data_IF_853365341150
#
_entry.id   IF_853365341150
#
_cell.length_a   1.000
_cell.length_b   1.000
_cell.length_c   1.000
_cell.angle_alpha   90.00
_cell.angle_beta   90.00
_cell.angle_gamma   90.00
#
_symmetry.space_group_name_H-M   'P 1'
#
loop_
_entity.id
_entity.type
_entity.pdbx_description
1 polymer ?
#
# COMPACT_ATOMS: atom_id res chain seq x y z
N UNK A 1 -2.13 -57.00 -31.95
CA UNK A 1 -2.78 -55.46 -32.83
C UNK A 1 -2.16 -54.50 -31.09
N UNK A 2 -1.01 -53.87 -30.68
CA UNK A 2 -0.79 -52.96 -29.67
C UNK A 2 -0.82 -51.40 -30.37
N UNK A 3 -2.19 -50.76 -29.39
CA UNK A 3 -2.52 -49.55 -29.70
C UNK A 3 -1.06 -48.73 -29.14
N UNK A 4 -0.77 -47.64 -29.56
CA UNK A 4 -0.11 -46.66 -29.12
C UNK A 4 -0.81 -45.44 -29.15
N UNK A 5 -0.78 -45.06 -27.58
CA UNK A 5 -1.27 -43.35 -26.94
C UNK A 5 -0.26 -42.58 -27.26
N UNK A 6 -0.09 -41.72 -27.46
CA UNK A 6 1.34 -40.27 -27.53
C UNK A 6 0.55 -39.65 -26.29
N UNK A 7 1.97 -39.89 -25.36
CA UNK A 7 1.49 -39.11 -24.21
C UNK A 7 2.28 -37.88 -24.57
N UNK A 8 1.72 -36.26 -24.58
CA UNK A 8 2.19 -35.14 -24.64
C UNK A 8 2.19 -34.56 -23.32
N UNK A 9 3.13 -34.26 -23.27
CA UNK A 9 3.97 -33.50 -22.44
C UNK A 9 4.36 -31.90 -22.03
N UNK A 10 3.16 -31.43 -21.54
CA UNK A 10 3.22 -29.77 -21.45
C UNK A 10 4.11 -29.25 -20.50
N UNK A 11 5.14 -28.74 -20.69
CA UNK A 11 6.34 -27.71 -20.52
C UNK A 11 5.49 -26.69 -20.01
N UNK A 12 5.31 -26.57 -19.10
CA UNK A 12 4.71 -25.39 -18.26
C UNK A 12 5.99 -24.64 -17.82
N UNK A 13 6.62 -23.05 -18.35
CA UNK A 13 7.11 -22.84 -18.18
C UNK A 13 6.59 -21.53 -17.18
N UNK A 14 6.99 -21.77 -15.96
CA UNK A 14 6.65 -20.79 -14.89
C UNK A 14 7.54 -19.67 -15.28
N UNK A 15 7.69 -18.43 -15.70
CA UNK A 15 8.51 -17.20 -15.79
C UNK A 15 8.16 -16.64 -14.79
N UNK A 16 9.82 -16.71 -13.57
CA UNK A 16 9.15 -15.82 -12.48
C UNK A 16 9.78 -14.45 -13.22
N UNK A 17 9.45 -13.71 -13.48
CA UNK A 17 9.73 -12.61 -13.95
C UNK A 17 9.57 -11.62 -12.94
N UNK A 18 10.82 -11.57 -12.63
CA UNK A 18 11.73 -10.55 -11.55
C UNK A 18 11.07 -8.83 -11.42
N UNK A 19 10.40 -8.45 -10.83
CA UNK A 19 10.34 -6.88 -10.92
C UNK A 19 11.22 -6.11 -11.18
N UNK A 20 11.32 -5.44 -12.52
CA UNK A 20 12.35 -5.02 -12.41
C UNK A 20 12.73 -3.73 -11.38
N UNK A 21 14.50 -3.41 -10.66
CA UNK A 21 14.65 -2.76 -9.87
C UNK A 21 13.83 -1.71 -9.83
N UNK A 22 12.69 -0.76 -9.23
CA UNK A 22 12.17 0.53 -9.82
C UNK A 22 13.01 1.45 -8.61
N UNK A 23 13.63 2.82 -9.46
CA UNK A 23 13.49 4.03 -8.46
C UNK A 23 13.25 3.81 -6.90
N UNK A 24 13.77 3.71 -5.91
CA UNK A 24 12.78 4.74 -5.06
C UNK A 24 13.20 5.70 -4.24
N UNK A 25 12.02 6.36 -3.54
CA UNK A 25 12.22 7.47 -2.76
C UNK A 25 11.85 7.79 -1.20
N UNK A 26 13.09 8.10 -0.76
CA UNK A 26 12.37 8.14 0.54
C UNK A 26 11.25 8.98 0.86
N UNK A 27 10.22 8.32 1.63
CA UNK A 27 8.65 9.15 1.85
C UNK A 27 8.91 9.82 3.07
N UNK A 28 9.18 8.83 4.17
CA UNK A 28 8.36 9.11 5.37
C UNK A 28 9.80 8.82 6.49
N UNK A 29 10.50 9.18 7.67
CA UNK A 29 11.46 9.39 8.34
C UNK A 29 11.37 9.43 9.89
N UNK A 30 11.23 8.89 10.65
CA UNK A 30 11.73 9.47 11.99
C UNK A 30 13.04 9.13 12.90
N UNK A 31 13.55 10.50 13.31
CA UNK A 31 14.92 9.89 13.43
C UNK A 31 15.15 9.22 14.47
N UNK A 32 14.71 8.86 15.77
CA UNK A 32 15.08 8.31 16.91
C UNK A 32 13.59 7.10 17.19
N UNK A 33 14.11 6.22 17.70
CA UNK A 33 13.21 5.70 18.48
C UNK A 33 12.45 6.39 19.23
N UNK A 34 10.70 6.64 19.19
CA UNK A 34 10.12 7.18 20.48
C UNK A 34 10.26 6.96 21.62
N UNK A 35 10.23 7.70 22.65
CA UNK A 35 10.33 7.52 24.14
C UNK A 35 9.21 6.77 24.37
N UNK A 36 9.73 5.34 25.34
CA UNK A 36 9.18 4.33 26.26
C UNK A 36 9.06 2.79 25.20
N UNK A 37 9.77 2.97 24.18
CA UNK A 37 9.92 1.84 23.29
C UNK A 37 11.71 0.96 22.88
N UNK A 38 11.45 0.62 23.17
CA UNK A 38 12.76 -0.16 22.69
C UNK A 38 12.48 -1.28 21.46
N UNK A 39 14.04 -1.15 20.73
CA UNK A 39 14.24 -2.13 19.34
C UNK A 39 14.53 -3.71 20.03
N UNK A 40 13.96 -4.69 19.78
CA UNK A 40 13.53 -6.05 19.73
C UNK A 40 14.38 -6.93 18.32
N UNK A 41 14.97 -5.77 17.74
CA UNK A 41 15.31 -6.90 16.57
C UNK A 41 14.70 -6.84 15.17
N UNK A 42 14.62 -6.76 13.97
CA UNK A 42 14.07 -7.22 12.86
C UNK A 42 13.24 -8.31 13.16
N UNK A 43 11.69 -7.42 12.75
CA UNK A 43 10.48 -8.40 12.86
C UNK A 43 10.35 -9.63 12.11
N UNK A 44 9.93 -10.75 12.14
CA UNK A 44 9.85 -12.16 11.66
C UNK A 44 9.47 -12.11 10.27
N UNK A 45 10.35 -12.31 9.09
CA UNK A 45 9.95 -12.48 7.44
C UNK A 45 8.27 -12.99 7.44
N UNK A 46 8.01 -13.43 7.98
CA UNK A 46 6.68 -14.27 7.61
C UNK A 46 5.39 -13.67 8.22
N UNK A 47 5.69 -12.61 9.59
CA UNK A 47 4.60 -12.19 10.38
C UNK A 47 4.01 -11.02 9.24
N UNK A 48 2.37 -11.50 8.98
CA UNK A 48 1.40 -10.72 8.29
C UNK A 48 1.60 -9.39 9.07
N UNK A 49 1.48 -8.10 7.97
CA UNK A 49 1.46 -6.92 8.12
C UNK A 49 -0.06 -6.63 7.46
N UNK A 50 -1.12 -5.68 8.21
CA UNK A 50 -1.83 -5.29 7.68
C UNK A 50 -1.96 -3.78 7.36
N UNK A 51 -1.55 -3.32 6.44
CA UNK A 51 -1.10 -2.11 5.78
C UNK A 51 -2.23 -1.27 5.08
N UNK A 52 -2.50 -0.05 5.25
CA UNK A 52 -3.19 0.65 4.78
C UNK A 52 -2.70 1.84 3.70
N UNK A 53 -2.77 1.83 2.57
CA UNK A 53 -2.26 3.18 1.51
C UNK A 53 -3.24 4.06 1.63
N UNK A 54 -2.84 5.39 2.04
CA UNK A 54 -3.97 6.56 1.61
C UNK A 54 -3.13 7.23 0.13
N UNK A 55 -4.30 6.87 -0.76
CA UNK A 55 -4.17 7.59 -1.82
C UNK A 55 -4.06 9.59 -1.98
N UNK A 56 -3.23 9.55 -3.21
CA UNK A 56 -3.24 11.35 -3.04
C UNK A 56 -4.77 11.76 -4.31
N UNK A 57 -5.11 13.08 -3.39
CA UNK A 57 -6.81 13.33 -3.93
C UNK A 57 -6.14 13.93 -5.32
N UNK A 58 -6.90 13.87 -6.17
CA UNK A 58 -6.19 14.71 -7.84
C UNK A 58 -7.01 16.16 -7.64
N UNK A 59 -7.67 16.30 -6.88
CA UNK A 59 -7.99 17.78 -6.93
C UNK A 59 -9.00 18.22 -5.60
N UNK A 60 -8.16 18.72 -4.23
CA UNK A 60 -8.53 18.71 -3.57
C UNK A 60 -9.93 20.01 -3.34
N UNK A 61 -9.15 21.36 -4.53
CA UNK A 61 -9.91 22.33 -4.33
C UNK A 61 -11.28 22.57 -5.36
N UNK A 62 -11.44 21.92 -6.07
CA UNK A 62 -12.79 21.15 -6.97
C UNK A 62 -13.16 20.21 -6.36
N UNK A 63 -12.88 19.52 -5.35
CA UNK A 63 -13.64 19.02 -4.63
C UNK A 63 -14.53 19.71 -3.25
N UNK A 64 -13.92 20.63 -2.81
CA UNK A 64 -14.56 21.57 -1.94
C UNK A 64 -15.50 22.73 -2.93
N UNK A 65 -14.98 23.24 -3.77
CA UNK A 65 -15.90 24.03 -5.12
C UNK A 65 -17.29 23.04 -5.38
N UNK A 66 -16.82 21.86 -5.63
CA UNK A 66 -18.28 21.40 -6.09
C UNK A 66 -18.72 20.37 -4.57
N UNK A 67 -18.23 20.85 -3.29
CA UNK A 67 -18.84 20.16 -2.03
C UNK A 67 -19.62 21.35 -1.76
N UNK A 68 -19.48 22.79 -1.59
CA UNK A 68 -20.24 23.78 -1.50
C UNK A 68 -21.58 24.04 -2.71
N UNK A 69 -20.68 23.76 -3.88
CA UNK A 69 -21.79 23.36 -5.07
C UNK A 69 -23.19 22.75 -4.70
N UNK A 70 -22.99 21.32 -4.51
CA UNK A 70 -23.79 20.60 -4.29
C UNK A 70 -24.56 20.29 -2.71
N UNK A 71 -24.01 21.17 -1.85
CA UNK A 71 -24.56 21.28 -0.62
C UNK A 71 -25.33 22.63 -0.02
N UNK A 72 -25.23 23.71 -1.45
CA UNK A 72 -25.92 24.61 -1.27
C UNK A 72 -27.52 24.65 -1.58
N UNK A 73 -28.60 24.79 -1.02
CA UNK A 73 -29.39 24.71 -1.17
C UNK A 73 -30.60 25.58 -2.15
N UNK A 74 -29.73 26.37 -2.68
CA UNK A 74 -30.48 27.75 -4.00
C UNK A 74 -28.89 27.20 -4.99
N UNK A 75 -27.75 26.40 -4.95
CA UNK A 75 -27.56 26.04 -6.26
C UNK A 75 -28.27 24.92 -7.01
N UNK A 76 -28.17 25.12 -8.29
CA UNK A 76 -28.38 24.18 -9.34
C UNK A 76 -28.18 22.96 -9.72
N UNK A 77 -26.73 22.28 -8.54
CA UNK A 77 -26.27 21.42 -8.50
C UNK A 77 -26.72 20.55 -7.13
N UNK A 78 -27.21 21.04 -6.04
CA UNK A 78 -28.10 20.94 -5.01
C UNK A 78 -28.34 19.91 -5.12
N UNK A 79 -27.87 18.63 -4.32
CA UNK A 79 -27.68 17.23 -4.32
C UNK A 79 -26.91 15.97 -5.37
N UNK A 80 -26.42 16.88 -6.26
CA UNK A 80 -26.07 15.88 -7.58
C UNK A 80 -24.03 15.79 -7.35
N UNK A 81 -24.17 14.63 -6.48
CA UNK A 81 -22.61 14.06 -5.85
C UNK A 81 -21.54 13.52 -6.93
N UNK A 82 -20.32 14.16 -7.21
CA UNK A 82 -19.49 13.67 -8.47
C UNK A 82 -19.07 12.04 -8.14
N UNK A 83 -18.85 11.79 -9.25
CA UNK A 83 -18.25 10.56 -9.98
C UNK A 83 -16.51 10.41 -9.66
N UNK A 84 -16.07 9.44 -9.72
CA UNK A 84 -14.76 8.97 -9.33
C UNK A 84 -13.88 8.76 -10.07
N UNK A 85 -12.67 9.58 -10.40
CA UNK A 85 -11.53 9.49 -11.33
C UNK A 85 -9.70 9.01 -11.21
N UNK A 86 -9.98 8.36 -11.65
CA UNK A 86 -8.23 7.99 -12.03
C UNK A 86 -7.04 7.60 -11.04
N UNK A 87 -6.61 8.00 -9.78
CA UNK A 87 -5.66 8.08 -9.04
C UNK A 87 -5.40 6.69 -8.84
N UNK A 88 -6.39 6.25 -8.35
CA UNK A 88 -6.37 4.81 -7.48
C UNK A 88 -6.04 3.58 -8.82
N UNK A 89 -5.56 3.71 -10.39
CA UNK A 89 -5.26 2.94 -11.42
C UNK A 89 -3.62 2.49 -11.24
N UNK A 90 -3.11 3.36 -10.97
CA UNK A 90 -1.23 3.81 -10.96
C UNK A 90 -0.60 2.83 -9.54
N UNK A 91 -1.51 2.94 -8.30
CA UNK A 91 -1.20 2.34 -7.35
C UNK A 91 -2.09 0.81 -6.98
N UNK A 92 -3.21 0.67 -7.71
CA UNK A 92 -3.70 -0.63 -7.92
C UNK A 92 -2.40 -1.45 -8.71
N UNK A 93 -2.14 -0.78 -9.81
CA UNK A 93 -1.53 -1.75 -11.16
C UNK A 93 -0.06 -1.80 -10.47
N UNK A 94 0.53 -1.21 -9.50
CA UNK A 94 1.74 -1.08 -8.80
C UNK A 94 1.51 -3.14 -7.68
N UNK A 95 0.33 -2.46 -6.82
CA UNK A 95 0.68 -3.61 -6.03
C UNK A 95 -0.24 -5.05 -6.47
N UNK A 96 -0.67 -5.12 -7.83
CA UNK A 96 -1.04 -6.27 -8.26
C UNK A 96 0.26 -6.82 -9.38
N UNK A 97 1.18 -6.05 -10.12
CA UNK A 97 2.61 -6.39 -10.05
C UNK A 97 3.32 -7.13 -9.54
N UNK A 98 3.43 -6.58 -7.99
CA UNK A 98 4.27 -7.42 -6.62
C UNK A 98 3.33 -8.68 -6.13
N UNK A 99 2.16 -9.00 -6.72
CA UNK A 99 1.09 -10.17 -6.24
C UNK A 99 0.18 -9.77 -4.88
N UNK A 100 0.19 -8.69 -4.57
CA UNK A 100 -0.42 -7.58 -3.31
C UNK A 100 -1.98 -7.73 -3.75
N UNK A 101 -2.95 -7.93 -3.27
CA UNK A 101 -3.98 -7.78 -3.51
C UNK A 101 -4.51 -6.48 -2.35
N UNK A 102 -4.89 -5.58 -2.99
CA UNK A 102 -5.12 -4.21 -2.41
C UNK A 102 -6.78 -4.30 -2.30
N UNK A 103 -7.60 -4.20 -1.03
CA UNK A 103 -8.71 -3.52 -0.79
C UNK A 103 -9.00 -2.50 -0.41
N UNK A 104 -9.95 -1.75 -1.52
CA UNK A 104 -10.82 -0.76 -0.57
C UNK A 104 -10.66 -0.49 0.42
N UNK A 105 -11.14 0.17 1.54
CA UNK A 105 -11.29 0.76 2.91
C UNK A 105 -13.09 0.87 2.71
N UNK A 106 -12.95 2.23 2.08
CA UNK A 106 -14.27 2.83 1.33
C UNK A 106 -15.03 2.94 0.55
N UNK A 107 -16.23 3.61 0.19
CA UNK A 107 -16.60 3.86 -1.24
C UNK A 107 -16.04 4.99 -2.03
N UNK A 108 -15.12 5.69 -1.43
CA UNK A 108 -14.25 6.49 -1.66
C UNK A 108 -12.78 6.28 -2.44
N UNK A 109 -12.33 5.10 -1.67
CA UNK A 109 -11.38 4.41 -2.16
C UNK A 109 -10.18 5.43 -2.20
N UNK A 110 -10.20 6.14 -1.16
CA UNK A 110 -9.47 7.28 -0.38
C UNK A 110 -8.07 5.99 -0.07
N UNK A 111 -8.62 4.95 0.58
CA UNK A 111 -7.53 4.21 1.38
C UNK A 111 -7.81 2.77 0.44
N UNK A 112 -6.31 2.03 0.52
CA UNK A 112 -6.19 0.78 0.50
C UNK A 112 -5.95 0.19 1.44
N UNK A 113 -6.28 -0.81 1.42
CA UNK A 113 -6.04 -1.52 2.99
C UNK A 113 -5.24 -3.24 1.86
N UNK A 114 -4.03 -3.15 2.60
CA UNK A 114 -2.94 -4.35 2.31
C UNK A 114 -2.65 -5.58 3.27
N UNK A 115 -2.81 -6.90 3.08
CA UNK A 115 -2.18 -7.81 4.01
C UNK A 115 -1.07 -8.25 3.47
N UNK A 116 0.64 -8.12 4.01
CA UNK A 116 1.49 -8.97 3.42
C UNK A 116 2.85 -9.07 4.49
N UNK A 117 3.11 -10.27 4.31
CA UNK A 117 3.68 -10.71 5.16
C UNK A 117 5.44 -9.42 5.37
N UNK A 118 6.14 -9.19 6.16
CA UNK A 118 7.22 -8.56 6.44
C UNK A 118 8.29 -8.27 5.28
N UNK A 119 8.36 -9.48 4.63
CA UNK A 119 9.77 -9.52 3.97
C UNK A 119 9.06 -9.11 2.46
N UNK A 120 7.91 -8.73 1.50
CA UNK A 120 7.36 -8.45 0.84
C UNK A 120 7.12 -6.66 1.29
N UNK A 121 6.76 -6.74 2.32
CA UNK A 121 6.82 -5.12 2.98
C UNK A 121 8.10 -4.32 2.76
N UNK A 122 9.05 -4.91 3.01
CA UNK A 122 10.59 -4.43 2.92
C UNK A 122 10.78 -4.30 1.74
N UNK A 123 10.35 -5.64 0.96
CA UNK A 123 11.20 -5.11 -0.74
C UNK A 123 9.91 -4.19 -1.10
N UNK A 124 8.34 -3.97 -0.69
CA UNK A 124 7.92 -3.15 -1.25
C UNK A 124 8.32 -1.55 -0.98
N UNK A 125 8.31 -1.71 0.24
CA UNK A 125 8.65 0.02 0.38
C UNK A 125 10.11 0.81 1.23
N UNK A 126 10.93 -0.43 0.52
CA UNK A 126 12.47 -0.31 0.93
C UNK A 126 12.34 -0.09 2.41
N UNK A 127 12.19 -1.20 3.47
CA UNK A 127 11.75 -0.40 4.84
C UNK A 127 12.24 -1.18 5.10
N UNK A 128 12.75 -1.28 6.43
CA UNK A 128 13.21 -2.06 7.69
C UNK A 128 11.83 -2.34 8.95
N UNK A 129 11.22 -3.02 8.56
CA UNK A 129 10.13 -3.94 9.92
C UNK A 129 10.76 -4.65 11.02
N UNK A 130 10.50 -3.83 12.36
CA UNK A 130 11.17 -4.23 13.98
C UNK A 130 10.47 -3.97 14.63
N UNK A 131 10.38 -5.26 15.15
CA UNK A 131 9.93 -5.67 16.83
C UNK A 131 10.06 -4.39 17.65
N UNK A 132 9.16 -3.90 18.09
CA UNK A 132 9.49 -2.57 19.15
C UNK A 132 9.04 -3.19 20.70
N UNK A 133 9.13 -3.06 21.80
CA UNK A 133 8.77 -3.41 22.86
C UNK A 133 8.25 -2.41 23.92
N UNK A 134 7.61 -2.09 24.04
CA UNK A 134 7.13 -1.03 25.09
C UNK A 134 7.50 -1.00 26.27
N UNK A 135 8.68 -0.10 27.03
CA UNK A 135 8.86 -0.87 28.18
C UNK A 135 8.46 -0.58 29.40
N UNK A 136 7.40 0.18 29.75
CA UNK A 136 6.51 0.06 30.80
C UNK A 136 4.91 -0.91 30.42
N UNK A 137 4.41 -1.08 29.67
CA UNK A 137 3.10 -2.09 28.94
C UNK A 137 3.65 -3.66 28.98
N UNK A 138 5.41 -3.35 28.13
CA UNK A 138 5.17 -4.79 27.86
C UNK A 138 4.89 -5.08 26.34
N UNK A 139 3.87 -4.33 26.02
CA UNK A 139 3.72 -4.52 24.61
C UNK A 139 4.11 -4.37 23.16
N UNK A 140 4.34 -5.71 22.65
CA UNK A 140 4.84 -5.58 21.06
C UNK A 140 4.19 -5.14 20.33
N UNK A 141 4.84 -4.05 19.22
CA UNK A 141 4.53 -3.28 17.83
C UNK A 141 5.50 -4.00 16.86
N UNK A 142 5.01 -4.12 15.50
CA UNK A 142 6.31 -4.36 14.70
C UNK A 142 5.52 -3.23 13.82
N UNK A 143 7.21 -2.33 13.77
CA UNK A 143 6.89 -0.81 12.95
C UNK A 143 8.03 -0.58 12.09
N UNK A 144 8.26 0.14 10.87
CA UNK A 144 9.40 0.45 10.85
C UNK A 144 9.80 2.30 10.74
N UNK A 145 10.83 2.31 11.16
CA UNK A 145 11.41 4.12 11.43
C UNK A 145 11.37 4.93 9.83
N UNK A 146 11.50 4.13 9.03
CA UNK A 146 11.41 4.98 7.58
C UNK A 146 10.74 4.22 6.19
N UNK A 147 10.56 4.79 5.41
CA UNK A 147 10.07 3.96 4.21
C UNK A 147 10.06 4.97 2.69
N UNK A 148 10.49 4.24 1.42
CA UNK A 148 10.33 5.11 0.30
C UNK A 148 9.27 4.40 -0.40
N UNK A 149 9.11 4.61 -1.35
CA UNK A 149 7.90 4.49 -2.76
C UNK A 149 8.86 4.42 -3.80
N UNK A 150 8.23 3.57 -4.87
CA UNK A 150 8.60 3.84 -6.20
C UNK A 150 8.68 5.75 -6.76
N UNK A 151 9.58 6.32 -7.33
CA UNK A 151 9.33 7.32 -7.58
C UNK A 151 8.43 7.64 -8.96
N UNK A 152 7.90 6.72 -9.31
CA UNK A 152 6.86 6.66 -10.70
C UNK A 152 5.51 7.11 -9.87
N UNK A 153 5.07 6.61 -8.45
CA UNK A 153 3.81 6.91 -7.34
C UNK A 153 4.07 8.08 -6.51
N UNK A 154 4.85 8.96 -6.55
CA UNK A 154 5.05 10.52 -6.02
C UNK A 154 4.27 10.99 -7.04
N UNK A 155 2.95 11.68 -5.69
CA UNK A 155 2.24 12.10 -6.07
C UNK A 155 0.73 11.19 -6.21
N UNK A 156 0.83 10.43 -6.33
CA UNK A 156 -0.40 9.18 -6.53
C UNK A 156 -0.94 8.73 -4.77
N UNK A 157 0.63 8.35 -4.10
CA UNK A 157 0.64 7.67 -2.29
C UNK A 157 0.54 9.43 -1.53
N UNK A 158 -0.26 9.24 -0.70
CA UNK A 158 0.05 9.99 0.58
C UNK A 158 0.72 9.40 1.60
N UNK A 159 0.26 8.21 2.14
CA UNK A 159 0.66 7.90 3.55
C UNK A 159 0.68 6.29 3.80
N UNK A 160 1.75 5.88 4.15
CA UNK A 160 1.16 4.12 4.40
C UNK A 160 1.62 3.93 5.80
N UNK A 161 0.06 3.15 6.48
CA UNK A 161 0.08 3.03 7.73
C UNK A 161 -0.26 1.61 8.22
N UNK A 162 -0.08 1.26 9.56
CA UNK A 162 1.11 2.18 10.47
C UNK A 162 2.37 1.85 10.08
N UNK A 163 2.93 3.07 10.34
CA UNK A 163 4.47 2.49 9.98
C UNK A 163 5.45 3.98 10.95
N UNK A 164 5.40 4.82 10.42
CA UNK A 164 6.38 6.10 11.60
C UNK A 164 5.30 6.78 12.27
N UNK A 165 3.92 6.18 12.09
CA UNK A 165 2.60 7.25 12.48
C UNK A 165 2.11 6.73 13.40
#
# INVERSE_FOLDING_TARGET
MVSKLPVFAALFSVTFAKPMARSMKLREAIPAVPDGYVNNGPAPADTQLNLRIALAQSDPDGLIDALYDVSTPTSSSYGQHLSKEETASAVNAWLTQAGVNAIPISPAADWLSISVPVSLANDLFDADFTLFNHSETGKRIVRTMQYSIPVDLEGHLDVLHPTVS
#
